data_IF_709607984204
#
_entry.id   IF_709607984204
#
_cell.length_a   1.000
_cell.length_b   1.000
_cell.length_c   1.000
_cell.angle_alpha   90.00
_cell.angle_beta   90.00
_cell.angle_gamma   90.00
#
_symmetry.space_group_name_H-M   'P 1'
#
loop_
_entity.id
_entity.type
_entity.pdbx_description
1 polymer ?
#
# COMPACT_ATOMS: atom_id res chain seq x y z
N UNK A 1 -26.76 32.74 14.28
CA UNK A 1 -26.11 31.76 15.71
C UNK A 1 -24.62 32.09 14.94
N UNK A 2 -23.76 32.28 15.71
CA UNK A 2 -22.36 32.20 14.98
C UNK A 2 -21.66 31.11 14.94
N UNK A 3 -21.23 31.14 13.39
CA UNK A 3 -20.72 29.93 12.82
C UNK A 3 -18.78 29.62 14.03
N UNK A 4 -18.61 30.43 13.85
CA UNK A 4 -17.35 30.40 14.97
C UNK A 4 -17.82 29.47 16.94
N UNK A 5 -19.22 29.81 17.42
CA UNK A 5 -19.30 29.27 18.49
C UNK A 5 -20.03 28.05 18.49
N UNK A 6 -20.67 27.91 17.52
CA UNK A 6 -21.28 26.32 16.96
C UNK A 6 -19.91 25.33 16.69
N UNK A 7 -18.96 26.01 16.22
CA UNK A 7 -18.00 25.08 15.55
C UNK A 7 -17.07 24.87 17.03
N UNK A 8 -17.14 25.98 18.00
CA UNK A 8 -16.35 25.60 19.32
C UNK A 8 -17.34 24.70 19.77
N UNK A 9 -18.27 24.92 19.91
CA UNK A 9 -19.34 24.01 20.83
C UNK A 9 -18.87 22.45 20.79
N UNK A 10 -18.83 21.98 19.20
CA UNK A 10 -19.18 21.30 18.74
C UNK A 10 -17.80 20.56 18.75
N UNK A 11 -16.62 21.35 18.47
CA UNK A 11 -15.25 20.54 19.17
C UNK A 11 -15.11 20.02 20.68
N UNK A 12 -15.76 20.96 21.59
CA UNK A 12 -15.98 20.66 23.11
C UNK A 12 -17.08 19.24 22.86
N UNK A 13 -17.98 18.56 22.60
CA UNK A 13 -18.37 17.60 22.40
C UNK A 13 -17.95 16.40 21.48
N UNK A 14 -17.31 16.09 20.83
CA UNK A 14 -15.54 15.61 20.42
C UNK A 14 -14.66 15.22 21.15
N UNK A 15 -14.18 15.99 22.11
CA UNK A 15 -13.12 16.22 22.89
C UNK A 15 -13.61 15.23 24.05
N UNK A 16 -15.42 15.56 24.31
CA UNK A 16 -15.84 14.59 25.73
C UNK A 16 -15.76 13.38 24.80
N UNK A 17 -16.54 12.92 23.86
CA UNK A 17 -17.03 11.41 23.66
C UNK A 17 -15.33 10.65 23.33
N UNK A 18 -14.45 11.31 22.89
CA UNK A 18 -12.61 10.89 22.75
C UNK A 18 -12.43 11.19 24.09
N UNK A 19 -12.57 11.09 25.47
CA UNK A 19 -12.43 11.20 26.85
C UNK A 19 -13.56 10.24 26.74
N UNK A 20 -14.62 9.72 26.53
CA UNK A 20 -15.05 8.66 27.42
C UNK A 20 -14.60 7.51 26.96
N UNK A 21 -14.50 7.20 25.44
CA UNK A 21 -14.65 6.32 24.45
C UNK A 21 -12.55 5.87 24.86
N UNK A 22 -11.74 6.97 25.47
CA UNK A 22 -10.37 6.28 25.80
C UNK A 22 -10.06 5.31 26.25
N UNK A 23 -10.45 4.47 27.16
CA UNK A 23 -10.30 3.19 27.12
C UNK A 23 -10.73 1.86 26.26
N UNK A 24 -11.58 2.27 26.32
CA UNK A 24 -12.07 1.37 25.05
C UNK A 24 -11.89 1.33 23.81
N UNK A 25 -10.69 2.42 23.46
CA UNK A 25 -9.92 2.89 22.29
C UNK A 25 -8.02 2.09 22.77
N UNK A 26 -8.01 2.88 23.88
CA UNK A 26 -6.79 1.49 24.86
C UNK A 26 -6.91 -0.09 24.65
N UNK A 27 -8.19 -0.28 25.52
CA UNK A 27 -8.43 -2.05 25.32
C UNK A 27 -8.14 -2.53 23.74
N UNK A 28 -8.82 -1.89 22.65
CA UNK A 28 -9.12 -2.07 21.52
C UNK A 28 -8.01 -1.99 20.74
N UNK A 29 -7.06 -1.12 20.53
CA UNK A 29 -5.65 -1.00 20.08
C UNK A 29 -4.39 -1.81 21.06
N UNK A 30 -4.11 -2.16 21.94
CA UNK A 30 -3.15 -2.68 22.46
C UNK A 30 -3.40 -4.21 23.54
N UNK A 31 -4.69 -4.56 23.31
CA UNK A 31 -5.30 -5.80 24.08
C UNK A 31 -6.21 -6.44 22.82
N UNK A 32 -7.03 -6.26 22.70
CA UNK A 32 -8.01 -7.12 21.74
C UNK A 32 -7.67 -7.39 20.06
N UNK A 33 -7.19 -5.99 19.50
CA UNK A 33 -6.52 -6.65 18.06
C UNK A 33 -5.50 -7.56 18.14
N UNK A 34 -4.50 -7.84 19.02
CA UNK A 34 -3.29 -8.56 19.25
C UNK A 34 -3.83 -9.95 19.86
N UNK A 35 -4.66 -10.23 20.61
CA UNK A 35 -5.37 -11.45 21.47
C UNK A 35 -6.06 -12.34 20.54
N UNK A 36 -7.19 -11.09 19.90
CA UNK A 36 -8.29 -11.56 19.41
C UNK A 36 -9.19 -11.61 18.03
N UNK A 37 -10.01 -12.21 17.47
CA UNK A 37 -10.19 -11.86 16.35
C UNK A 37 -10.58 -10.45 16.14
N UNK A 38 -9.97 -9.94 14.63
CA UNK A 38 -11.26 -8.55 14.56
C UNK A 38 -11.97 -8.45 14.41
N UNK A 39 -13.06 -9.33 13.75
CA UNK A 39 -14.30 -9.13 13.53
C UNK A 39 -14.92 -8.77 15.18
N UNK A 40 -14.43 -9.65 16.07
CA UNK A 40 -15.31 -9.97 17.59
C UNK A 40 -14.72 -8.26 18.09
N UNK A 41 -13.51 -7.61 17.89
CA UNK A 41 -13.31 -6.28 18.29
C UNK A 41 -13.75 -5.13 17.84
N UNK A 42 -14.05 -5.41 16.22
CA UNK A 42 -14.49 -4.46 15.94
C UNK A 42 -15.82 -4.35 16.08
N UNK A 43 -16.48 -5.56 16.79
CA UNK A 43 -18.39 -5.57 17.11
C UNK A 43 -18.58 -5.50 18.17
N UNK A 44 -17.10 -5.57 19.59
CA UNK A 44 -17.55 -5.14 20.68
C UNK A 44 -17.27 -3.13 20.92
N UNK A 45 -16.42 -2.77 20.07
CA UNK A 45 -16.09 -1.43 19.72
C UNK A 45 -17.12 -0.52 19.11
N UNK A 46 -17.89 -0.95 18.40
CA UNK A 46 -19.12 -0.58 17.93
C UNK A 46 -20.10 -0.49 18.96
N UNK A 47 -20.15 -1.33 19.78
CA UNK A 47 -21.27 -1.57 20.92
C UNK A 47 -21.04 -0.21 21.17
N UNK A 48 -20.31 0.03 21.75
CA UNK A 48 -19.79 1.67 22.70
C UNK A 48 -20.26 3.05 22.06
N UNK A 49 -20.94 2.90 21.01
CA UNK A 49 -21.47 3.76 20.22
C UNK A 49 -22.53 4.08 20.68
N UNK A 50 -23.01 5.44 22.21
CA UNK A 50 -23.87 5.83 22.45
C UNK A 50 -24.54 7.10 21.93
N UNK A 51 -24.03 7.40 20.96
CA UNK A 51 -24.66 8.75 20.39
C UNK A 51 -23.82 8.96 18.76
N UNK A 52 -23.91 9.92 17.77
CA UNK A 52 -23.25 10.47 16.83
C UNK A 52 -21.95 10.55 16.82
N UNK A 53 -21.10 11.35 18.10
CA UNK A 53 -20.21 11.47 18.37
C UNK A 53 -19.35 10.43 18.62
N UNK A 54 -19.43 9.75 18.98
CA UNK A 54 -19.09 8.13 19.40
C UNK A 54 -19.28 7.27 18.13
N UNK A 55 -20.07 7.40 17.73
CA UNK A 55 -20.09 6.45 16.09
C UNK A 55 -19.27 7.35 15.02
N UNK A 56 -18.65 8.72 15.20
CA UNK A 56 -17.72 8.91 14.29
C UNK A 56 -16.17 8.73 14.62
N UNK A 57 -16.28 8.83 15.93
CA UNK A 57 -14.75 8.15 16.64
C UNK A 57 -14.61 7.10 16.76
N UNK A 58 -15.54 6.00 16.30
CA UNK A 58 -15.24 4.73 16.45
C UNK A 58 -15.16 4.85 15.03
N UNK A 59 -15.85 5.45 13.98
CA UNK A 59 -15.86 5.10 12.25
C UNK A 59 -14.61 5.91 12.28
N UNK A 60 -13.60 6.89 12.98
CA UNK A 60 -12.74 6.93 12.32
C UNK A 60 -11.68 6.36 12.84
N UNK A 61 -11.58 5.49 14.05
CA UNK A 61 -10.98 4.15 14.70
C UNK A 61 -10.66 2.89 13.66
N UNK A 62 -12.13 2.74 12.75
CA UNK A 62 -11.86 1.76 11.92
C UNK A 62 -11.85 2.03 10.14
N UNK A 63 -11.63 3.17 10.08
CA UNK A 63 -11.23 3.83 8.92
C UNK A 63 -10.06 3.00 7.89
N UNK A 64 -9.28 2.82 8.51
CA UNK A 64 -7.88 2.02 8.11
C UNK A 64 -7.98 0.28 9.08
N UNK A 65 -9.21 0.14 8.84
CA UNK A 65 -9.15 -1.31 9.04
C UNK A 65 -10.62 -2.25 8.76
N UNK A 66 -11.86 -1.32 8.27
CA UNK A 66 -12.90 -2.23 8.06
C UNK A 66 -13.48 -1.18 7.44
N UNK A 67 -13.34 -0.02 6.35
CA UNK A 67 -13.81 0.47 5.42
C UNK A 67 -15.20 0.69 5.43
N UNK A 68 -15.60 -0.48 5.56
CA UNK A 68 -17.14 -0.74 5.39
C UNK A 68 -18.14 -0.22 6.68
N UNK A 69 -17.64 -0.74 7.57
CA UNK A 69 -18.26 -0.26 8.78
C UNK A 69 -17.94 1.06 9.11
N UNK A 70 -16.73 1.72 9.19
CA UNK A 70 -16.28 3.06 9.08
C UNK A 70 -17.36 3.64 8.35
N UNK A 71 -17.41 3.69 6.93
CA UNK A 71 -18.40 4.23 5.95
C UNK A 71 -19.87 4.38 6.78
N UNK A 72 -20.81 3.80 7.18
CA UNK A 72 -21.84 2.93 8.09
C UNK A 72 -21.94 3.71 8.96
N UNK A 73 -21.01 4.17 9.65
CA UNK A 73 -20.84 4.82 11.27
C UNK A 73 -20.74 6.45 10.94
N UNK A 74 -19.82 6.99 10.09
CA UNK A 74 -20.10 8.24 9.43
C UNK A 74 -21.15 8.98 8.74
N UNK A 75 -21.89 7.98 7.87
CA UNK A 75 -22.95 7.77 7.14
C UNK A 75 -23.86 8.16 8.22
N UNK A 76 -24.04 7.85 9.43
CA UNK A 76 -24.99 7.42 10.61
C UNK A 76 -25.33 9.19 11.50
N UNK A 77 -23.71 9.20 11.47
CA UNK A 77 -23.35 10.55 12.39
C UNK A 77 -24.14 11.52 11.33
N UNK A 78 -23.33 12.00 10.65
CA UNK A 78 -23.92 12.76 9.65
C UNK A 78 -25.33 13.12 9.38
N UNK A 79 -26.13 11.90 9.19
CA UNK A 79 -27.67 11.77 8.81
C UNK A 79 -28.00 12.86 10.24
N UNK A 80 -27.50 12.77 11.25
CA UNK A 80 -28.21 13.26 12.43
C UNK A 80 -27.52 14.69 12.95
N UNK A 81 -26.37 15.02 12.83
CA UNK A 81 -25.81 16.27 12.50
C UNK A 81 -25.28 16.49 11.18
N UNK A 82 -25.87 17.14 9.90
CA UNK A 82 -25.60 17.61 8.91
C UNK A 82 -24.85 18.65 8.33
N UNK A 83 -24.45 19.26 9.34
CA UNK A 83 -23.89 20.85 9.86
C UNK A 83 -22.82 20.70 10.13
N UNK A 84 -22.20 19.26 10.95
CA UNK A 84 -20.92 19.40 11.93
C UNK A 84 -19.86 19.26 10.93
N UNK A 85 -19.14 20.37 11.17
CA UNK A 85 -17.91 20.43 10.15
C UNK A 85 -17.04 18.75 10.03
N UNK A 86 -16.55 18.04 10.76
CA UNK A 86 -15.80 17.20 11.64
C UNK A 86 -16.80 15.79 10.16
N UNK A 87 -18.22 15.56 10.50
CA UNK A 87 -18.66 14.65 9.97
C UNK A 87 -18.43 14.74 8.50
N UNK A 88 -19.37 16.33 8.25
CA UNK A 88 -18.91 16.52 6.43
C UNK A 88 -17.74 16.29 6.06
N UNK A 89 -16.35 16.37 6.50
CA UNK A 89 -15.30 16.13 5.82
C UNK A 89 -14.89 14.46 5.53
N UNK A 90 -14.90 13.34 7.09
CA UNK A 90 -14.86 12.30 6.52
C UNK A 90 -16.06 11.50 6.11
N UNK A 91 -17.65 11.97 5.77
CA UNK A 91 -18.49 11.54 4.70
C UNK A 91 -17.61 12.04 3.42
N UNK A 92 -17.06 13.21 3.16
CA UNK A 92 -16.35 13.04 1.79
C UNK A 92 -15.22 12.84 1.47
N UNK A 93 -14.77 11.94 2.50
CA UNK A 93 -13.29 11.36 2.51
C UNK A 93 -13.74 10.16 2.01
N UNK A 94 -15.00 8.91 2.77
CA UNK A 94 -15.38 8.06 2.92
C UNK A 94 -16.46 8.13 1.32
N UNK A 95 -17.31 9.07 0.76
CA UNK A 95 -17.76 8.91 -0.43
C UNK A 95 -16.42 8.99 -1.52
N UNK A 96 -15.59 9.59 -1.59
CA UNK A 96 -14.21 9.68 -2.92
C UNK A 96 -13.84 8.59 -2.49
N UNK A 97 -13.26 7.47 -1.16
CA UNK A 97 -12.90 6.09 -1.26
C UNK A 97 -13.23 4.92 -1.90
N UNK A 98 -15.02 5.35 -2.14
CA UNK A 98 -15.92 4.27 -2.99
C UNK A 98 -16.26 4.73 -4.12
N UNK A 99 -15.64 5.93 -4.74
CA UNK A 99 -16.03 6.54 -5.64
C UNK A 99 -17.08 7.37 -6.32
N UNK A 100 -17.63 7.91 -5.19
CA UNK A 100 -19.01 8.53 -5.33
C UNK A 100 -18.74 10.10 -5.27
N UNK A 101 -17.79 10.08 -6.33
CA UNK A 101 -17.14 11.45 -6.74
C UNK A 101 -17.85 12.81 -6.51
N UNK A 102 -19.60 12.77 -7.10
CA UNK A 102 -20.63 13.98 -7.16
C UNK A 102 -20.82 14.09 -5.40
N UNK A 103 -21.06 13.14 -4.80
CA UNK A 103 -21.17 13.28 -3.12
C UNK A 103 -20.40 13.60 -2.37
N UNK A 104 -18.97 13.00 -2.69
CA UNK A 104 -17.49 13.59 -1.92
C UNK A 104 -17.41 14.99 -2.65
N UNK A 105 -17.66 15.55 -3.69
CA UNK A 105 -17.27 17.10 -4.04
C UNK A 105 -18.50 17.96 -3.06
N UNK A 106 -19.76 17.31 -3.30
CA UNK A 106 -21.09 18.28 -2.60
C UNK A 106 -20.28 18.54 -0.97
N UNK A 107 -19.85 17.63 -0.31
CA UNK A 107 -19.34 17.52 0.82
C UNK A 107 -18.22 18.75 1.42
N UNK A 108 -17.17 18.15 0.37
CA UNK A 108 -15.96 19.12 0.29
C UNK A 108 -16.20 20.38 0.56
N UNK A 109 -17.19 20.72 -0.16
CA UNK A 109 -17.63 22.07 -1.07
C UNK A 109 -17.53 22.81 0.48
N UNK A 110 -18.53 22.23 0.92
CA UNK A 110 -19.69 22.85 1.71
C UNK A 110 -18.55 23.33 3.32
N UNK A 111 -17.26 21.85 3.60
CA UNK A 111 -15.94 22.15 4.41
C UNK A 111 -15.55 23.07 4.20
N UNK A 112 -15.09 23.39 3.19
CA UNK A 112 -14.03 24.22 2.13
C UNK A 112 -14.78 25.66 2.60
N UNK A 113 -15.95 25.89 2.44
CA UNK A 113 -16.62 27.27 2.81
C UNK A 113 -16.64 27.68 3.96
N UNK A 114 -15.98 26.65 5.18
CA UNK A 114 -15.50 27.08 6.65
C UNK A 114 -14.14 27.03 6.88
N UNK A 115 -13.26 25.89 5.83
CA UNK A 115 -11.88 26.39 5.84
C UNK A 115 -11.32 26.50 4.83
N UNK A 116 -10.87 27.96 4.11
CA UNK A 116 -10.69 27.99 3.02
C UNK A 116 -9.39 27.79 2.40
N UNK A 117 -8.62 27.83 3.22
CA UNK A 117 -6.93 27.19 3.27
C UNK A 117 -6.54 25.49 3.83
N UNK A 118 -7.40 24.97 3.66
CA UNK A 118 -7.30 23.53 3.77
C UNK A 118 -6.90 23.16 2.20
N UNK A 119 -5.76 23.08 1.48
CA UNK A 119 -5.10 22.69 0.65
C UNK A 119 -5.37 20.71 0.08
N UNK A 120 -5.98 20.08 1.03
CA UNK A 120 -5.89 18.91 0.95
C UNK A 120 -7.48 18.85 0.34
N UNK A 121 -8.38 19.31 0.37
CA UNK A 121 -9.72 19.20 0.12
C UNK A 121 -9.64 20.05 -1.55
N UNK A 122 -8.67 20.91 -1.73
CA UNK A 122 -8.30 21.09 -3.46
C UNK A 122 -7.86 19.43 -4.10
N UNK A 123 -6.93 19.16 -3.31
CA UNK A 123 -6.27 17.73 -4.24
C UNK A 123 -7.75 16.91 -4.60
N UNK A 124 -7.68 16.43 -3.35
CA UNK A 124 -9.53 15.74 -3.17
C UNK A 124 -10.42 15.91 -3.98
N UNK A 125 -10.80 17.42 -4.42
CA UNK A 125 -11.85 17.51 -5.24
C UNK A 125 -11.21 17.67 -7.06
N UNK A 126 -9.63 18.12 -6.98
CA UNK A 126 -9.32 17.85 -8.01
C UNK A 126 -9.12 16.16 -8.90
N UNK A 127 -8.73 15.32 -8.13
CA UNK A 127 -9.09 13.62 -8.44
C UNK A 127 -11.28 13.54 -8.38
N UNK A 128 -11.64 13.99 -7.85
CA UNK A 128 -12.93 13.47 -8.24
C UNK A 128 -13.72 14.81 -9.49
N UNK A 129 -13.18 15.78 -9.44
CA UNK A 129 -13.74 16.30 -10.96
C UNK A 129 -13.00 15.46 -12.18
N UNK A 130 -11.64 15.24 -12.18
CA UNK A 130 -11.20 14.73 -12.88
C UNK A 130 -12.09 13.09 -13.52
N UNK A 131 -12.27 12.70 -12.41
CA UNK A 131 -13.01 11.33 -12.69
C UNK A 131 -14.96 11.80 -13.32
N UNK A 132 -15.14 13.18 -12.75
CA UNK A 132 -16.62 13.18 -13.49
C UNK A 132 -16.43 13.81 -15.21
N UNK A 133 -14.81 13.60 -15.64
CA UNK A 133 -14.40 14.90 -17.19
C UNK A 133 -14.72 15.78 -16.74
N UNK A 134 -14.66 16.89 -15.56
CA UNK A 134 -14.64 18.18 -15.54
C UNK A 134 -13.22 18.69 -15.27
N UNK A 135 -12.01 18.09 -16.37
CA UNK A 135 -10.81 18.85 -16.80
C UNK A 135 -10.55 20.23 -16.03
N UNK A 136 -11.45 21.21 -16.53
CA UNK A 136 -11.49 22.84 -16.39
C UNK A 136 -11.00 22.85 -14.84
N UNK A 137 -12.36 21.88 -13.99
CA UNK A 137 -12.25 22.14 -12.56
C UNK A 137 -11.18 21.68 -11.90
N UNK A 138 -10.80 20.56 -12.32
CA UNK A 138 -9.58 19.66 -11.84
C UNK A 138 -8.51 20.48 -12.03
N UNK A 139 -7.85 20.85 -13.20
CA UNK A 139 -6.53 21.89 -13.26
C UNK A 139 -6.80 22.91 -11.89
N UNK A 140 -8.10 23.94 -11.98
CA UNK A 140 -8.28 24.58 -11.28
C UNK A 140 -7.82 24.46 -9.54
N UNK A 141 -8.60 23.36 -9.09
CA UNK A 141 -7.88 22.93 -8.08
C UNK A 141 -6.79 22.19 -7.79
N UNK A 142 -6.81 21.28 -8.71
CA UNK A 142 -4.89 21.70 -8.44
C UNK A 142 -3.59 22.46 -8.38
N UNK A 143 -4.16 23.72 -9.13
CA UNK A 143 -3.36 24.62 -9.17
C UNK A 143 -3.57 25.19 -7.62
N UNK A 144 -4.99 25.21 -6.56
CA UNK A 144 -4.92 25.97 -6.03
C UNK A 144 -4.53 24.67 -4.74
N UNK A 145 -4.15 23.50 -4.83
CA UNK A 145 -3.35 22.84 -3.16
C UNK A 145 -1.93 22.90 -3.85
N UNK A 146 -1.10 23.96 -4.83
CA UNK A 146 -0.03 24.41 -4.66
C UNK A 146 0.85 23.61 -4.51
N UNK A 147 1.01 22.53 -5.10
CA UNK A 147 2.01 21.42 -5.04
C UNK A 147 3.44 21.83 -4.74
N UNK A 148 3.82 22.91 -5.74
CA UNK A 148 5.09 23.25 -5.00
C UNK A 148 5.55 23.83 -3.32
N UNK A 149 4.20 24.01 -2.96
CA UNK A 149 4.29 24.37 -1.70
C UNK A 149 4.14 23.28 -0.93
N UNK A 150 3.51 22.39 -0.95
CA UNK A 150 2.52 21.48 -0.11
C UNK A 150 2.88 19.51 -0.82
N UNK A 151 3.96 19.51 -1.44
CA UNK A 151 3.99 18.05 -1.71
C UNK A 151 3.87 17.21 -1.18
N UNK A 152 4.80 16.75 -0.56
CA UNK A 152 4.85 15.73 0.80
C UNK A 152 2.83 16.11 1.56
N UNK A 153 2.38 17.04 1.42
CA UNK A 153 0.99 17.09 1.98
C UNK A 153 0.41 16.61 1.00
N UNK A 154 0.95 16.58 0.12
CA UNK A 154 -0.50 15.89 -1.18
C UNK A 154 -0.31 15.06 -1.51
N UNK A 155 0.76 14.50 -1.20
CA UNK A 155 1.13 13.00 -1.23
C UNK A 155 0.18 11.77 -0.36
N UNK A 156 0.32 12.47 1.00
CA UNK A 156 -0.17 12.21 2.24
C UNK A 156 -1.91 12.12 2.54
N UNK A 157 -2.14 13.66 1.36
CA UNK A 157 -3.37 13.65 0.97
C UNK A 157 -4.34 12.59 0.36
N UNK A 158 -3.35 12.17 -0.56
CA UNK A 158 -3.46 11.26 -1.99
C UNK A 158 -3.94 9.35 -0.97
N UNK A 159 -2.73 9.79 -0.15
CA UNK A 159 -2.61 8.12 0.54
C UNK A 159 -3.77 7.77 1.42
N UNK A 160 -4.77 9.07 2.20
CA UNK A 160 -5.93 8.74 3.16
C UNK A 160 -6.72 8.23 2.00
N UNK A 161 -6.95 8.56 0.92
CA UNK A 161 -8.02 7.80 -0.16
C UNK A 161 -7.25 6.67 -0.43
N UNK A 162 -6.30 6.11 -0.99
CA UNK A 162 -5.71 5.21 -1.63
C UNK A 162 -4.78 4.22 -1.29
N UNK A 163 -4.44 4.78 0.49
CA UNK A 163 -3.17 3.65 0.75
C UNK A 163 -4.10 2.46 1.47
N UNK A 164 -2.76 1.53 1.43
CA UNK A 164 -3.29 0.41 2.55
C UNK A 164 -4.35 0.72 3.82
N UNK A 165 -5.49 -0.07 3.71
CA UNK A 165 -6.37 -0.31 4.85
C UNK A 165 -7.04 -1.29 5.25
N UNK A 166 -6.41 -1.80 4.88
CA UNK A 166 -6.91 -3.54 5.39
C UNK A 166 -5.64 -4.91 6.23
N UNK A 167 -4.71 -4.16 6.68
CA UNK A 167 -3.48 -5.09 7.47
C UNK A 167 -3.82 -5.51 8.52
N UNK A 168 -4.74 -4.98 9.35
CA UNK A 168 -4.78 -5.26 10.72
C UNK A 168 -5.93 -6.65 10.18
N UNK A 169 -6.85 -6.25 9.22
CA UNK A 169 -7.73 -7.54 9.01
C UNK A 169 -7.27 -8.67 8.58
N UNK A 170 -6.14 -8.21 7.42
CA UNK A 170 -5.41 -9.43 6.84
C UNK A 170 -4.09 -9.86 7.79
N UNK A 171 -3.98 -9.53 8.68
CA UNK A 171 -3.19 -9.96 9.73
C UNK A 171 -4.33 -11.16 10.64
N UNK A 172 -5.15 -10.75 10.83
CA UNK A 172 -6.85 -11.52 11.91
C UNK A 172 -6.67 -12.62 11.10
N UNK A 173 -6.54 -12.48 9.98
CA UNK A 173 -6.92 -14.06 8.41
C UNK A 173 -5.83 -15.00 8.50
N UNK A 174 -4.64 -14.02 8.45
CA UNK A 174 -3.23 -14.82 8.04
C UNK A 174 -2.93 -16.05 9.14
N UNK A 175 -3.50 -15.78 10.88
CA UNK A 175 -3.63 -16.14 12.52
C UNK A 175 -4.69 -17.41 12.49
N UNK A 176 -5.71 -17.56 11.81
CA UNK A 176 -6.33 -18.28 11.65
C UNK A 176 -5.85 -19.11 10.83
N UNK A 177 -5.43 -19.05 9.79
CA UNK A 177 -4.91 -19.72 8.51
C UNK A 177 -3.33 -20.48 9.20
N UNK A 178 -2.39 -19.90 10.05
CA UNK A 178 -1.58 -19.84 10.36
C UNK A 178 -1.96 -21.44 11.74
N UNK A 179 -2.39 -20.84 12.49
CA UNK A 179 -3.24 -21.83 13.58
C UNK A 179 -4.05 -23.08 12.54
N UNK A 180 -4.12 -23.01 11.61
CA UNK A 180 -4.70 -24.28 10.73
C UNK A 180 -3.55 -25.02 10.24
N UNK A 181 -2.23 -24.80 10.47
CA UNK A 181 -1.17 -25.24 9.97
C UNK A 181 -0.78 -24.79 8.56
N UNK A 182 -1.82 -23.89 8.05
CA UNK A 182 -0.91 -23.13 7.12
C UNK A 182 0.47 -22.64 6.96
N UNK A 183 1.59 -22.92 6.74
CA UNK A 183 2.98 -22.95 6.43
C UNK A 183 3.31 -21.62 5.80
N UNK A 184 2.28 -21.14 4.50
CA UNK A 184 2.43 -20.19 3.61
C UNK A 184 1.89 -19.13 4.14
N UNK A 185 0.98 -18.57 5.29
CA UNK A 185 0.21 -17.94 6.21
C UNK A 185 0.82 -17.65 6.97
N UNK A 186 1.68 -18.33 7.49
CA UNK A 186 2.71 -18.16 8.95
C UNK A 186 3.66 -17.27 8.45
N UNK A 187 4.57 -17.57 6.96
CA UNK A 187 5.39 -16.58 6.89
C UNK A 187 5.07 -15.30 6.29
N UNK A 188 3.47 -15.31 5.39
CA UNK A 188 3.05 -14.17 5.38
C UNK A 188 2.79 -13.58 6.52
N UNK A 189 1.86 -13.92 7.64
CA UNK A 189 1.69 -13.13 8.71
C UNK A 189 3.28 -12.44 9.17
N UNK A 190 4.10 -13.31 9.73
CA UNK A 190 5.90 -12.31 9.76
C UNK A 190 5.87 -11.50 9.06
N UNK A 191 5.79 -12.07 7.63
CA UNK A 191 6.72 -10.85 7.08
C UNK A 191 5.59 -9.24 7.25
N UNK A 192 4.40 -9.62 7.38
CA UNK A 192 3.31 -8.58 7.15
C UNK A 192 3.70 -7.57 8.61
N UNK A 193 4.05 -8.20 9.61
CA UNK A 193 4.65 -7.58 10.89
C UNK A 193 5.99 -6.25 10.86
N UNK A 194 6.43 -7.33 9.47
CA UNK A 194 8.04 -7.18 9.86
C UNK A 194 8.25 -5.85 8.71
N UNK A 195 7.02 -5.45 7.79
CA UNK A 195 7.01 -4.55 6.85
C UNK A 195 5.64 -3.85 6.83
N UNK A 196 5.69 -3.55 8.08
CA UNK A 196 4.38 -2.67 8.34
C UNK A 196 4.15 -0.81 7.85
N UNK A 197 3.61 -1.34 6.24
CA UNK A 197 3.00 -0.09 6.09
C UNK A 197 2.28 1.46 6.66
N UNK A 198 3.10 2.06 6.69
CA UNK A 198 2.52 3.11 7.50
C UNK A 198 1.98 4.73 6.74
N UNK A 199 2.70 4.60 5.38
CA UNK A 199 2.71 5.44 4.45
C UNK A 199 3.07 4.98 3.30
N UNK A 200 3.08 5.99 2.37
CA UNK A 200 3.68 5.33 0.67
C UNK A 200 5.18 5.16 1.35
N UNK A 201 5.92 5.65 1.62
CA UNK A 201 7.31 5.62 1.87
C UNK A 201 7.45 5.10 3.03
N UNK A 202 6.75 4.75 3.99
CA UNK A 202 7.43 4.35 5.45
C UNK A 202 6.86 3.17 5.95
N UNK A 203 7.69 2.29 6.05
CA UNK A 203 7.37 1.04 6.88
C UNK A 203 8.19 1.08 8.33
N UNK A 204 7.81 0.27 8.91
CA UNK A 204 8.07 -0.23 10.27
C UNK A 204 7.99 -1.77 10.66
N UNK A 205 8.60 -1.75 12.16
CA UNK A 205 8.04 -3.74 12.62
C UNK A 205 7.07 -3.22 13.55
N UNK A 206 6.19 -3.85 14.10
CA UNK A 206 4.93 -3.52 14.25
C UNK A 206 5.28 -5.07 15.51
N UNK A 207 6.19 -4.46 16.51
CA UNK A 207 6.81 -5.68 17.51
C UNK A 207 5.64 -6.00 18.61
N UNK A 208 4.41 -5.60 18.60
CA UNK A 208 3.70 -6.00 19.84
C UNK A 208 2.98 -7.01 18.98
N UNK A 209 2.82 -6.98 17.84
CA UNK A 209 2.03 -7.90 16.55
C UNK A 209 2.86 -9.18 16.74
N UNK A 210 4.43 -8.89 16.18
CA UNK A 210 5.57 -9.92 16.16
C UNK A 210 5.38 -10.73 17.14
N UNK A 211 5.74 -10.09 18.30
CA UNK A 211 5.89 -11.27 19.48
C UNK A 211 4.64 -12.17 19.81
N UNK A 212 3.74 -12.23 19.96
CA UNK A 212 2.69 -12.71 20.10
C UNK A 212 2.46 -13.55 18.71
N UNK A 213 2.61 -13.05 17.46
CA UNK A 213 2.88 -14.13 15.70
C UNK A 213 3.55 -15.10 15.92
N UNK A 214 5.09 -14.37 16.58
CA UNK A 214 5.97 -15.99 16.45
C UNK A 214 5.70 -16.79 17.02
N UNK A 215 5.12 -16.79 18.47
CA UNK A 215 4.86 -17.55 19.82
C UNK A 215 3.16 -18.42 18.95
N UNK A 216 2.76 -17.85 18.08
CA UNK A 216 1.59 -18.30 17.70
C UNK A 216 2.28 -19.79 16.43
N UNK A 217 3.21 -18.58 15.87
CA UNK A 217 3.81 -20.16 15.13
C UNK A 217 4.37 -20.78 16.02
N UNK A 218 5.25 -20.91 16.73
CA UNK A 218 5.62 -21.94 17.38
C UNK A 218 5.06 -22.37 18.18
N UNK A 219 3.98 -22.36 18.80
CA UNK A 219 2.86 -23.43 19.51
C UNK A 219 2.40 -23.91 18.52
N UNK A 220 1.94 -23.40 17.05
CA UNK A 220 1.74 -24.22 16.17
C UNK A 220 1.85 -25.44 15.27
N UNK A 221 3.32 -25.09 14.91
CA UNK A 221 4.45 -25.78 14.39
C UNK A 221 5.21 -26.74 15.32
N UNK A 222 5.71 -26.17 16.35
CA UNK A 222 6.59 -26.74 17.05
C UNK A 222 7.78 -25.52 16.98
N UNK A 223 8.90 -25.85 18.27
CA UNK A 223 9.70 -25.10 18.27
C UNK A 223 11.08 -25.40 17.05
N UNK A 224 11.14 -26.75 17.48
CA UNK A 224 11.84 -27.17 16.36
C UNK A 224 11.42 -27.75 14.63
N UNK A 225 10.55 -26.87 14.42
CA UNK A 225 9.95 -26.60 13.16
C UNK A 225 10.60 -25.96 11.77
N UNK A 226 10.53 -26.10 10.92
CA UNK A 226 10.66 -25.40 9.64
C UNK A 226 10.78 -24.06 9.94
N UNK A 227 9.12 -23.95 9.58
CA UNK A 227 8.96 -22.85 9.95
C UNK A 227 9.21 -21.77 11.10
N UNK A 228 9.56 -22.55 12.61
CA UNK A 228 9.24 -21.50 12.97
C UNK A 228 11.34 -21.06 13.58
N UNK A 229 12.00 -21.79 13.31
CA UNK A 229 13.25 -21.75 12.78
C UNK A 229 13.87 -20.74 11.83
N UNK A 230 12.58 -20.82 10.60
CA UNK A 230 13.17 -19.75 9.58
C UNK A 230 12.39 -18.45 9.79
N UNK A 231 11.68 -18.34 10.64
CA UNK A 231 10.80 -17.30 11.13
C UNK A 231 11.63 -16.45 12.02
N UNK A 232 12.47 -17.18 13.16
CA UNK A 232 12.74 -17.08 14.18
C UNK A 232 14.33 -16.34 13.51
N UNK A 233 14.79 -16.87 12.75
CA UNK A 233 15.88 -16.53 12.06
C UNK A 233 15.82 -15.14 11.40
N UNK A 234 14.81 -15.55 10.27
CA UNK A 234 14.44 -13.74 9.63
C UNK A 234 14.17 -12.98 10.73
N UNK A 235 13.36 -12.76 11.51
CA UNK A 235 12.84 -12.00 13.13
C UNK A 235 14.71 -11.54 13.68
N UNK A 236 15.72 -12.62 13.54
CA UNK A 236 16.42 -11.70 14.12
C UNK A 236 17.54 -11.09 13.38
N UNK A 237 17.74 -11.37 11.94
CA UNK A 237 18.52 -11.10 11.63
C UNK A 237 18.15 -9.48 10.49
N UNK A 238 16.57 -9.73 10.20
CA UNK A 238 15.73 -8.32 9.90
C UNK A 238 15.78 -7.06 11.35
N UNK A 239 16.06 -7.24 12.29
CA UNK A 239 16.62 -6.26 13.32
C UNK A 239 17.88 -6.47 13.51
N UNK A 240 18.68 -6.88 13.44
CA UNK A 240 20.28 -6.81 13.27
C UNK A 240 20.36 -5.84 12.04
N UNK A 241 19.58 -6.06 10.93
CA UNK A 241 20.41 -4.88 9.82
C UNK A 241 19.56 -3.47 10.11
N UNK A 242 18.68 -3.34 11.03
CA UNK A 242 18.88 -1.91 11.35
C UNK A 242 19.77 -1.21 12.49
N UNK A 243 20.93 -2.31 12.48
CA UNK A 243 21.95 -1.66 13.23
C UNK A 243 22.96 -1.63 12.66
N UNK A 244 23.88 -0.57 13.05
CA UNK A 244 25.11 -0.49 12.04
C UNK A 244 25.75 -1.86 12.88
N UNK A 245 27.14 -2.05 12.29
CA UNK A 245 28.62 -2.83 12.09
C UNK A 245 27.68 -4.55 12.36
N UNK A 246 27.11 -4.93 12.26
CA UNK A 246 26.50 -6.67 12.39
C UNK A 246 26.11 -7.45 11.10
N UNK A 247 27.34 -7.11 10.47
CA UNK A 247 27.62 -8.14 9.17
C UNK A 247 27.68 -9.80 9.51
N UNK A 248 28.52 -10.02 11.10
CA UNK A 248 29.41 -11.05 11.54
C UNK A 248 28.57 -11.42 12.59
N UNK A 249 26.89 -11.07 13.03
CA UNK A 249 26.15 -11.44 13.70
C UNK A 249 24.77 -11.95 12.87
N UNK A 250 25.03 -11.24 11.43
CA UNK A 250 23.75 -11.40 10.50
C UNK A 250 24.58 -12.86 9.75
N UNK A 251 25.68 -13.04 9.84
CA UNK A 251 26.63 -14.01 8.91
C UNK A 251 26.20 -15.35 10.01
N UNK A 252 26.48 -15.09 11.17
CA UNK A 252 26.57 -16.18 12.49
C UNK A 252 24.53 -16.44 12.23
N UNK A 253 23.87 -15.65 12.30
CA UNK A 253 22.38 -16.32 12.71
C UNK A 253 22.12 -17.57 11.28
N UNK A 254 22.51 -16.56 10.38
CA UNK A 254 22.55 -17.62 8.87
C UNK A 254 22.89 -19.17 8.48
N UNK A 255 24.16 -19.34 9.30
CA UNK A 255 24.90 -20.21 9.55
C UNK A 255 24.14 -21.04 10.38
N UNK A 256 23.73 -20.51 11.46
CA UNK A 256 23.34 -21.60 12.82
C UNK A 256 21.95 -22.74 12.31
N UNK A 257 20.85 -21.35 11.48
CA UNK A 257 19.93 -21.36 10.95
C UNK A 257 20.27 -22.28 10.04
N UNK A 258 20.99 -22.45 9.30
CA UNK A 258 21.56 -23.46 8.27
C UNK A 258 20.36 -22.60 7.05
N UNK A 259 20.74 -20.96 6.84
CA UNK A 259 20.03 -20.31 5.47
C UNK A 259 20.83 -20.14 4.64
N UNK A 260 20.40 -20.28 3.27
CA UNK A 260 21.22 -19.84 1.90
C UNK A 260 23.16 -19.64 1.86
N UNK A 261 23.67 -19.47 2.84
CA UNK A 261 24.97 -19.53 3.09
C UNK A 261 25.25 -21.14 2.87
N UNK A 262 26.79 -21.00 2.64
CA UNK A 262 27.06 -22.36 2.53
C UNK A 262 26.38 -23.05 1.66
N UNK A 263 25.81 -22.87 0.79
CA UNK A 263 25.01 -23.64 0.15
C UNK A 263 23.17 -24.36 0.63
N UNK A 264 23.81 -23.37 1.85
CA UNK A 264 22.06 -24.26 2.52
C UNK A 264 21.06 -23.70 1.80
N UNK A 265 19.35 -24.24 2.08
CA UNK A 265 18.15 -23.94 1.60
C UNK A 265 17.47 -22.87 1.82
N UNK A 266 17.07 -21.98 1.07
CA UNK A 266 16.19 -20.84 1.06
C UNK A 266 15.21 -21.15 1.71
N UNK A 267 14.52 -19.78 2.55
CA UNK A 267 13.33 -20.17 2.64
C UNK A 267 12.27 -20.10 1.63
N UNK A 268 11.03 -21.08 1.77
CA UNK A 268 10.16 -21.28 0.61
C UNK A 268 9.42 -19.90 0.05
N UNK A 269 9.06 -19.32 1.30
CA UNK A 269 8.52 -18.13 1.09
C UNK A 269 9.09 -16.84 0.17
N UNK A 270 8.43 -16.56 -0.91
CA UNK A 270 9.38 -15.62 -1.91
C UNK A 270 10.02 -14.43 -1.23
N UNK A 271 8.86 -13.64 -0.46
CA UNK A 271 8.78 -12.33 0.26
C UNK A 271 10.00 -12.50 1.39
N UNK A 272 9.87 -13.47 1.87
CA UNK A 272 11.51 -13.95 2.97
C UNK A 272 12.44 -14.10 2.62
N UNK A 273 12.82 -14.59 1.47
CA UNK A 273 13.79 -14.87 0.86
C UNK A 273 14.59 -13.68 0.35
N UNK A 274 14.15 -13.07 -0.66
CA UNK A 274 13.90 -11.73 -1.21
C UNK A 274 14.29 -10.93 0.19
N UNK A 275 13.97 -10.47 0.90
CA UNK A 275 14.04 -9.74 2.35
C UNK A 275 15.54 -10.34 2.77
N UNK A 276 15.74 -11.30 3.21
CA UNK A 276 17.16 -12.15 3.05
C UNK A 276 18.55 -11.87 2.41
N UNK A 277 18.15 -11.92 1.00
CA UNK A 277 19.07 -11.85 -0.12
C UNK A 277 19.51 -10.67 -0.40
N UNK A 278 18.57 -10.02 0.05
CA UNK A 278 19.01 -8.34 0.14
C UNK A 278 19.76 -7.88 1.13
N UNK A 279 19.63 -8.34 2.72
CA UNK A 279 20.22 -8.19 3.90
C UNK A 279 21.66 -8.83 3.41
N UNK A 280 21.55 -9.91 3.14
CA UNK A 280 22.92 -10.61 2.60
C UNK A 280 23.95 -10.03 1.19
N UNK A 281 23.16 -9.27 0.74
CA UNK A 281 23.96 -8.41 -0.60
C UNK A 281 24.60 -7.40 -0.01
N UNK A 282 23.55 -6.52 0.85
CA UNK A 282 24.01 -5.27 1.45
C UNK A 282 25.04 -5.35 2.01
N UNK A 283 24.78 -6.55 3.05
CA UNK A 283 26.00 -6.86 4.07
C UNK A 283 27.09 -7.69 3.35
N UNK A 284 27.29 -7.37 1.92
CA UNK A 284 28.29 -8.27 1.45
C UNK A 284 28.71 -9.51 2.07
N UNK A 285 27.67 -10.50 2.17
CA UNK A 285 27.94 -12.01 2.77
C UNK A 285 27.68 -12.75 1.19
N UNK A 286 27.05 -11.94 0.24
CA UNK A 286 26.80 -12.91 -0.73
C UNK A 286 26.55 -11.58 -1.78
N UNK A 287 27.42 -12.58 -3.17
CA UNK A 287 27.96 -11.21 -4.16
C UNK A 287 26.56 -12.16 -5.02
N UNK A 288 25.51 -10.80 -6.31
CA UNK A 288 25.12 -11.45 -6.83
C UNK A 288 25.10 -12.05 -7.55
N UNK A 289 26.56 -11.55 -8.88
CA UNK A 289 26.80 -12.36 -10.05
C UNK A 289 26.42 -14.05 -9.56
N UNK A 290 27.63 -14.38 -8.66
CA UNK A 290 27.86 -14.94 -8.36
C UNK A 290 27.09 -16.28 -8.02
N UNK A 291 26.20 -15.55 -6.99
CA UNK A 291 25.01 -16.13 -6.57
C UNK A 291 24.28 -16.43 -7.78
N UNK A 292 23.55 -16.15 -8.65
CA UNK A 292 22.84 -15.91 -9.91
C UNK A 292 23.46 -17.15 -10.26
N UNK A 293 24.49 -17.22 -11.16
CA UNK A 293 25.48 -17.71 -11.91
C UNK A 293 25.38 -19.32 -10.86
N UNK A 294 25.39 -19.86 -9.82
CA UNK A 294 25.34 -20.83 -9.26
C UNK A 294 23.97 -21.61 -8.39
N UNK A 295 22.88 -20.58 -8.38
CA UNK A 295 21.66 -20.80 -7.41
C UNK A 295 20.33 -20.06 -8.07
N UNK A 296 20.47 -19.29 -9.91
CA UNK A 296 19.90 -18.90 -10.26
C UNK A 296 19.07 -19.94 -11.15
N UNK A 297 19.30 -20.99 -11.21
CA UNK A 297 18.04 -22.08 -11.87
C UNK A 297 17.26 -22.70 -10.72
N UNK A 298 17.53 -22.92 -9.27
CA UNK A 298 17.12 -23.00 -8.23
C UNK A 298 15.83 -22.15 -7.59
N UNK A 299 15.62 -20.82 -8.61
CA UNK A 299 15.12 -19.68 -7.88
C UNK A 299 13.84 -20.09 -8.79
N UNK A 300 14.19 -20.33 -10.27
CA UNK A 300 13.23 -20.30 -11.35
C UNK A 300 12.04 -21.50 -10.53
N UNK A 301 13.31 -22.76 -10.57
CA UNK A 301 11.94 -24.22 -10.02
C UNK A 301 11.11 -23.87 -9.07
N UNK A 302 12.00 -23.36 -7.67
CA UNK A 302 11.16 -22.89 -6.37
C UNK A 302 9.85 -21.91 -6.93
N UNK A 303 10.01 -20.85 -7.91
CA UNK A 303 9.23 -19.98 -7.97
C UNK A 303 7.77 -20.84 -8.71
N UNK A 304 8.20 -21.85 -9.93
CA UNK A 304 7.65 -22.57 -10.03
C UNK A 304 6.50 -23.60 -9.23
N UNK A 305 7.77 -24.66 -8.46
CA UNK A 305 7.13 -25.53 -7.68
C UNK A 305 5.82 -24.89 -6.86
N UNK A 306 5.98 -23.54 -6.56
CA UNK A 306 5.23 -22.79 -5.02
C UNK A 306 4.33 -21.89 -5.94
N UNK A 307 4.44 -21.81 -7.22
CA UNK A 307 3.47 -20.28 -7.98
C UNK A 307 4.10 -19.11 -6.60
N UNK A 308 4.94 -18.82 -6.86
CA UNK A 308 5.56 -17.53 -5.69
C UNK A 308 6.16 -16.45 -7.00
N UNK A 309 5.63 -15.21 -7.01
CA UNK A 309 6.16 -14.59 -8.52
C UNK A 309 7.22 -13.82 -7.37
N UNK A 310 7.01 -13.49 -6.08
CA UNK A 310 8.46 -12.79 -5.94
C UNK A 310 9.66 -13.98 -5.74
N UNK A 311 9.44 -15.03 -5.82
CA UNK A 311 10.73 -15.85 -6.13
C UNK A 311 11.49 -15.84 -7.55
N UNK A 312 10.19 -15.10 -8.34
CA UNK A 312 10.35 -14.83 -10.08
C UNK A 312 11.32 -13.46 -9.60
N UNK A 313 10.55 -13.01 -9.03
CA UNK A 313 11.00 -11.28 -8.98
C UNK A 313 12.27 -11.18 -8.94
N UNK A 314 13.01 -12.37 -7.86
CA UNK A 314 14.32 -12.03 -6.95
C UNK A 314 14.85 -12.85 -8.31
N UNK A 315 15.10 -14.05 -9.31
CA UNK A 315 15.30 -14.15 -10.56
C UNK A 315 15.67 -12.97 -11.34
N UNK A 316 14.85 -12.51 -11.61
CA UNK A 316 14.62 -11.59 -12.38
C UNK A 316 15.60 -10.29 -12.10
N UNK A 317 15.49 -9.79 -11.48
CA UNK A 317 16.67 -8.80 -10.29
C UNK A 317 18.06 -9.47 -10.76
N UNK A 318 18.32 -10.43 -10.60
CA UNK A 318 19.57 -11.39 -10.32
C UNK A 318 20.37 -11.01 -11.63
N UNK A 319 19.31 -11.81 -12.56
CA UNK A 319 19.04 -11.66 -14.32
C UNK A 319 19.90 -10.42 -14.80
N UNK A 320 19.14 -9.31 -13.99
CA UNK A 320 19.63 -7.85 -14.51
C UNK A 320 20.79 -7.20 -14.18
N UNK A 321 20.97 -7.90 -12.92
CA UNK A 321 22.21 -7.90 -12.16
C UNK A 321 23.61 -8.22 -13.21
N UNK A 322 23.32 -8.99 -13.56
CA UNK A 322 24.20 -10.11 -13.92
C UNK A 322 24.72 -10.03 -15.67
N UNK A 323 23.40 -9.30 -16.43
CA UNK A 323 23.22 -9.49 -17.80
C UNK A 323 23.30 -8.30 -18.58
N UNK A 324 22.73 -7.21 -17.81
CA UNK A 324 22.46 -5.87 -17.84
C UNK A 324 20.79 -5.40 -18.01
N UNK A 325 19.76 -6.50 -17.86
CA UNK A 325 18.90 -6.49 -18.35
C UNK A 325 17.61 -7.34 -17.78
N UNK A 326 16.64 -7.65 -17.91
CA UNK A 326 15.50 -8.85 -17.76
C UNK A 326 15.48 -9.31 -19.23
N UNK A 327 15.58 -10.44 -19.23
CA UNK A 327 15.13 -11.56 -20.32
C UNK A 327 13.79 -11.32 -20.92
N UNK A 328 13.68 -10.74 -21.86
CA UNK A 328 11.87 -11.04 -22.50
C UNK A 328 11.30 -12.30 -21.76
N UNK A 329 12.44 -13.60 -22.25
CA UNK A 329 11.10 -14.30 -21.84
C UNK A 329 10.94 -14.91 -20.56
N UNK A 330 11.67 -13.99 -19.41
CA UNK A 330 11.84 -14.13 -17.93
C UNK A 330 10.35 -12.84 -17.74
N UNK A 331 10.47 -12.00 -18.37
CA UNK A 331 9.18 -10.86 -18.08
C UNK A 331 7.47 -11.44 -18.94
N UNK A 332 7.98 -12.05 -20.03
CA UNK A 332 6.62 -13.05 -20.35
C UNK A 332 6.26 -13.57 -19.68
N UNK A 333 7.05 -14.38 -18.83
CA UNK A 333 6.43 -15.89 -17.87
C UNK A 333 6.04 -15.36 -16.82
N UNK A 334 6.66 -13.86 -16.34
CA UNK A 334 6.19 -13.52 -14.98
C UNK A 334 4.95 -12.70 -15.10
N UNK A 335 4.83 -12.23 -16.44
CA UNK A 335 3.30 -11.62 -16.55
C UNK A 335 1.98 -12.52 -16.67
N UNK A 336 2.66 -13.71 -17.88
CA UNK A 336 1.61 -14.23 -18.35
C UNK A 336 1.00 -15.36 -17.55
N UNK A 337 2.30 -16.07 -16.64
CA UNK A 337 1.83 -17.02 -16.08
C UNK A 337 1.37 -16.76 -14.11
N UNK A 338 2.28 -15.58 -14.26
CA UNK A 338 2.06 -15.05 -12.41
C UNK A 338 1.03 -14.00 -12.26
N UNK A 339 0.27 -13.58 -13.68
CA UNK A 339 0.01 -11.84 -13.98
C UNK A 339 0.41 -10.98 -13.06
N UNK A 340 1.45 -10.96 -13.28
CA UNK A 340 2.73 -9.53 -12.56
C UNK A 340 2.33 -8.44 -13.18
N UNK A 341 2.01 -7.40 -13.03
CA UNK A 341 2.00 -6.30 -13.24
C UNK A 341 3.78 -5.78 -13.10
N UNK A 342 4.80 -5.99 -12.53
CA UNK A 342 6.09 -5.84 -12.56
C UNK A 342 6.57 -6.00 -13.93
N UNK A 343 6.34 -7.73 -14.24
CA UNK A 343 6.67 -8.41 -15.02
C UNK A 343 6.24 -7.43 -16.16
N UNK A 344 5.43 -7.37 -16.76
CA UNK A 344 4.61 -6.61 -17.65
C UNK A 344 5.27 -5.04 -17.95
N UNK A 345 5.78 -4.28 -16.85
CA UNK A 345 5.94 -3.29 -16.97
C UNK A 345 7.56 -3.01 -17.15
N UNK A 346 8.38 -4.35 -16.95
CA UNK A 346 9.68 -4.40 -17.01
C UNK A 346 9.64 -4.95 -18.61
N UNK A 347 9.09 -5.60 -18.64
CA UNK A 347 8.79 -6.47 -20.39
C UNK A 347 8.46 -4.60 -21.62
N UNK A 348 8.05 -3.88 -21.46
CA UNK A 348 7.63 -2.55 -21.78
C UNK A 348 8.93 -1.92 -21.81
N UNK A 349 9.11 -1.42 -21.02
CA UNK A 349 10.37 -0.78 -20.70
C UNK A 349 11.81 -1.29 -21.36
N UNK A 350 11.84 -2.67 -21.06
CA UNK A 350 12.80 -3.92 -22.43
C UNK A 350 12.52 -3.19 -24.08
N UNK A 351 11.39 -3.17 -24.28
CA UNK A 351 11.19 -2.84 -25.14
C UNK A 351 11.95 -1.31 -26.32
N UNK A 352 11.73 -0.56 -24.94
CA UNK A 352 12.44 0.76 -25.49
C UNK A 352 11.53 1.31 -26.64
N UNK A 353 11.93 1.94 -27.10
CA UNK A 353 11.49 2.77 -28.85
C UNK A 353 10.73 1.66 -29.77
N UNK A 354 11.42 0.16 -29.62
CA UNK A 354 10.30 -0.77 -30.51
C UNK A 354 8.67 -0.98 -29.95
N UNK A 355 8.52 -0.19 -28.66
CA UNK A 355 7.39 0.08 -28.45
C UNK A 355 6.26 0.85 -29.17
N UNK A 356 5.43 0.36 -29.64
CA UNK A 356 4.00 1.21 -30.38
C UNK A 356 3.08 1.20 -29.44
N UNK A 357 2.31 2.32 -29.86
CA UNK A 357 0.92 2.57 -29.19
C UNK A 357 0.00 2.07 -29.35
N UNK A 358 -0.03 1.53 -30.74
CA UNK A 358 -1.32 -0.18 -30.90
C UNK A 358 -0.30 -1.42 -30.76
N UNK A 359 0.25 -1.73 -29.97
CA UNK A 359 0.93 -2.91 -29.69
C UNK A 359 -0.49 -3.69 -28.89
N UNK A 360 -0.44 -4.67 -29.55
CA UNK A 360 -1.52 -5.78 -29.09
C UNK A 360 -1.07 -6.68 -27.57
N UNK A 361 0.37 -6.36 -27.40
CA UNK A 361 0.65 -6.98 -26.07
C UNK A 361 0.26 -5.60 -25.13
N UNK A 362 0.45 -4.35 -25.96
CA UNK A 362 0.13 -3.10 -24.57
C UNK A 362 -1.38 -3.01 -24.26
N UNK A 363 -2.30 -3.49 -25.22
CA UNK A 363 -3.52 -3.28 -25.09
C UNK A 363 -4.23 -4.79 -24.05
N UNK A 364 -3.47 -5.77 -24.47
CA UNK A 364 -3.87 -7.03 -23.10
C UNK A 364 -3.13 -6.41 -22.45
N UNK A 365 -2.20 -5.84 -21.67
CA UNK A 365 -1.38 -4.94 -20.32
C UNK A 365 -2.74 -4.03 -19.77
N UNK A 366 -3.19 -3.19 -20.23
CA UNK A 366 -4.12 -2.57 -19.94
C UNK A 366 -5.33 -3.28 -19.31
N UNK A 367 -5.47 -4.34 -20.20
CA UNK A 367 -7.10 -5.38 -19.81
C UNK A 367 -6.34 -5.56 -18.58
N UNK A 368 -5.30 -6.25 -18.45
CA UNK A 368 -4.87 -7.25 -17.43
C UNK A 368 -4.59 -6.34 -15.96
N UNK A 369 -4.03 -5.15 -16.19
CA UNK A 369 -3.63 -4.48 -15.37
C UNK A 369 -4.52 -2.48 -15.13
N UNK A 370 -5.89 -2.63 -15.67
CA UNK A 370 -6.28 -1.59 -15.65
C UNK A 370 -6.19 -0.61 -14.61
N UNK A 371 -5.54 -0.39 -13.50
CA UNK A 371 -5.06 0.22 -12.89
C UNK A 371 -3.99 0.92 -12.30
N UNK A 372 -2.91 -0.12 -13.22
CA UNK A 372 -1.35 0.46 -13.13
C UNK A 372 -1.28 1.66 -13.78
N UNK A 373 -0.88 3.12 -13.11
CA UNK A 373 -0.39 4.13 -13.75
C UNK A 373 0.93 3.91 -14.94
N UNK A 374 1.96 3.01 -14.33
CA UNK A 374 3.01 2.52 -15.51
C UNK A 374 2.32 2.22 -17.07
N UNK A 375 1.58 1.19 -16.83
CA UNK A 375 1.37 0.47 -18.48
C UNK A 375 0.55 1.59 -18.80
N UNK A 376 -0.54 2.28 -18.13
CA UNK A 376 -0.76 3.82 -18.88
C UNK A 376 0.27 4.43 -18.81
N UNK A 377 1.31 5.24 -18.37
CA UNK A 377 2.03 6.02 -18.62
C UNK A 377 2.83 5.25 -20.03
N UNK A 378 3.30 4.12 -20.02
CA UNK A 378 4.00 3.61 -21.25
C UNK A 378 3.10 3.98 -22.40
N UNK A 379 1.72 3.49 -22.23
CA UNK A 379 1.11 4.20 -23.78
C UNK A 379 1.25 5.39 -23.77
N UNK A 380 0.55 6.62 -23.20
CA UNK A 380 0.60 7.79 -23.38
C UNK A 380 2.09 8.36 -23.80
N UNK A 381 3.63 7.18 -23.50
CA UNK A 381 4.68 7.91 -24.01
C UNK A 381 5.21 7.31 -25.50
N UNK A 382 4.36 6.35 -26.10
CA UNK A 382 4.23 5.85 -26.98
C UNK A 382 3.23 6.36 -28.37
N UNK A 383 2.24 7.35 -27.28
CA UNK A 383 1.19 8.34 -28.32
C UNK A 383 2.47 9.41 -28.69
N UNK A 384 2.79 9.81 -27.88
CA UNK A 384 4.07 10.99 -27.99
C UNK A 384 4.95 11.07 -29.07
N UNK A 385 5.82 10.28 -28.70
CA UNK A 385 6.51 9.48 -29.85
C UNK A 385 6.31 9.19 -30.76
N UNK A 386 5.41 9.06 -31.03
CA UNK A 386 4.49 8.70 -32.49
C UNK A 386 3.83 10.19 -33.52
N UNK A 387 3.83 11.20 -32.35
CA UNK A 387 2.78 12.61 -32.86
C UNK A 387 1.50 12.31 -32.65
N UNK A 388 0.73 11.06 -31.80
CA UNK A 388 -0.63 10.75 -32.08
C UNK A 388 -0.70 11.71 -30.74
N UNK A 389 -2.61 12.03 -30.95
CA UNK A 389 -3.01 12.67 -29.77
C UNK A 389 -3.12 12.26 -28.52
N UNK A 390 -2.83 13.11 -27.48
CA UNK A 390 -2.37 12.58 -26.48
C UNK A 390 -3.44 12.72 -25.07
N UNK A 391 -4.72 13.56 -25.17
CA UNK A 391 -5.52 13.96 -24.34
C UNK A 391 -6.07 12.82 -23.65
N UNK A 392 -6.91 11.49 -24.51
CA UNK A 392 -7.41 10.59 -23.75
C UNK A 392 -6.11 9.67 -22.95
N UNK A 393 -5.35 9.21 -23.26
CA UNK A 393 -3.99 8.53 -22.68
C UNK A 393 -3.54 9.31 -20.96
N UNK A 394 -3.50 10.40 -21.79
CA UNK A 394 -2.95 11.42 -20.63
C UNK A 394 -3.96 11.56 -19.20
N UNK A 395 -5.20 11.67 -19.38
CA UNK A 395 -6.44 11.61 -18.39
C UNK A 395 -6.62 10.31 -17.81
N UNK A 396 -6.26 8.88 -18.23
CA UNK A 396 -6.10 8.08 -17.71
C UNK A 396 -4.99 7.81 -16.84
N UNK A 397 -3.66 7.81 -17.26
CA UNK A 397 -2.87 8.47 -16.49
C UNK A 397 -2.83 8.96 -15.07
N UNK A 398 -3.20 10.23 -15.34
CA UNK A 398 -3.71 11.00 -14.05
C UNK A 398 -4.75 10.50 -13.23
N UNK A 399 -5.97 9.60 -13.86
CA UNK A 399 -6.79 8.97 -13.10
C UNK A 399 -6.21 7.58 -12.07
N UNK A 400 -5.28 7.08 -12.85
CA UNK A 400 -4.32 5.55 -11.84
C UNK A 400 -3.21 6.31 -10.96
N UNK A 401 -2.47 7.56 -11.41
CA UNK A 401 -1.94 8.18 -10.51
C UNK A 401 -2.49 8.22 -9.18
N UNK A 402 -3.41 9.13 -9.51
CA UNK A 402 -4.12 9.52 -7.78
C UNK A 402 -4.47 8.22 -7.33
N UNK A 403 -5.11 7.05 -7.79
CA UNK A 403 -4.76 5.91 -7.14
C UNK A 403 -3.42 5.21 -6.27
N UNK A 404 -2.25 5.10 -7.39
CA UNK A 404 -0.83 4.48 -7.04
C UNK A 404 -0.08 5.23 -7.09
N UNK A 405 0.09 6.85 -7.29
CA UNK A 405 1.32 7.43 -7.66
C UNK A 405 2.59 6.69 -8.25
N UNK A 406 2.32 5.74 -8.87
CA UNK A 406 3.39 4.58 -9.54
C UNK A 406 3.79 4.50 -10.46
N UNK A 407 3.96 5.59 -11.01
CA UNK A 407 5.04 6.30 -12.21
C UNK A 407 6.67 6.47 -11.58
N UNK A 408 6.21 7.07 -10.17
CA UNK A 408 7.45 7.45 -9.60
C UNK A 408 7.51 6.20 -8.64
N UNK A 409 9.56 5.73 -8.51
CA UNK A 409 9.59 4.83 -7.65
C UNK A 409 9.66 5.02 -6.75
N UNK A 410 9.54 6.35 -5.86
CA UNK A 410 9.26 7.35 -4.36
C UNK A 410 8.02 7.31 -4.32
N UNK A 411 6.95 6.68 -5.39
CA UNK A 411 5.07 7.26 -4.80
C UNK A 411 5.24 8.82 -4.41
N UNK A 412 6.01 9.33 -5.45
CA UNK A 412 5.88 11.11 -4.91
C UNK A 412 4.85 12.01 -6.60
N UNK A 413 4.06 12.55 -5.81
CA UNK A 413 3.28 13.36 -6.75
C UNK A 413 4.16 14.23 -8.09
N UNK A 414 5.21 14.37 -7.98
CA UNK A 414 5.77 15.28 -8.78
C UNK A 414 5.15 14.18 -10.74
N UNK A 415 5.34 13.15 -10.82
CA UNK A 415 4.17 12.90 -12.11
C UNK A 415 2.94 13.65 -12.14
N UNK A 416 2.28 13.40 -11.50
CA UNK A 416 0.80 14.30 -11.09
C UNK A 416 1.36 15.80 -11.37
N UNK A 417 1.72 16.13 -10.71
CA UNK A 417 2.59 18.14 -11.22
C UNK A 417 2.71 18.24 -13.05
N UNK A 418 3.39 17.65 -13.53
CA UNK A 418 3.46 17.37 -15.04
C UNK A 418 2.51 17.43 -15.76
N UNK A 419 1.92 16.31 -15.74
CA UNK A 419 0.55 15.57 -16.10
C UNK A 419 -0.66 16.62 -16.35
N UNK A 420 -0.63 17.36 -14.85
CA UNK A 420 -1.82 18.24 -15.10
C UNK A 420 -1.40 19.73 -15.63
N UNK A 421 0.07 19.83 -15.95
CA UNK A 421 0.53 21.04 -16.63
C UNK A 421 0.45 20.75 -18.03
N UNK A 422 0.64 19.25 -18.40
CA UNK A 422 0.27 18.75 -19.57
C UNK A 422 -1.38 19.11 -20.31
N UNK A 423 -1.78 18.74 -19.25
CA UNK A 423 -3.31 18.56 -19.62
C UNK A 423 -3.88 19.68 -19.74
N UNK A 424 -3.61 20.82 -19.06
CA UNK A 424 -4.10 22.52 -19.63
C UNK A 424 -3.93 22.56 -20.91
N UNK A 425 -2.51 22.69 -21.00
CA UNK A 425 -1.82 22.42 -22.55
C UNK A 425 -2.97 21.76 -23.50
N UNK A 426 -3.63 20.75 -23.15
CA UNK A 426 -4.51 19.80 -24.31
C UNK A 426 -5.83 20.37 -24.22
N UNK A 427 -6.43 21.17 -23.71
CA UNK A 427 -7.68 21.84 -23.26
C UNK A 427 -8.04 23.33 -24.14
#
# INVERSE_FOLDING_TARGET
MNCNAQVKHNKELIEQSQAELKQDFEYFFSDCLINKDCNECITNLISKAKDEYHSYLIGDALYNIDYKKSFELHKSAIKKHPNELSFILKYAIENHRIEKYKTAIKHYKKYKKVRENDFRVDVWLSECYLNLGNYKKAIEHWKKANHSKNHIGIDKAIYIIHGQTDQIKKRSDLILKTQSKDSKSAYELIFLDMNWELDWWNNNIQEYFLEKDINTVKNTFGKDSKEYVQLSAYNKIKHLSKKPNTKDSIKIVLSDSKLILENNKMPINGKVTSDLLRISFINKLLDEKQFFENRGQEMIELADKHKDEELLNIYAYLEAVSTGHVSEKTDKKGWNEYLSEKFAISYFIGLADKNKHDNPDLTKALNDFPNSSKIHWVKLNCAKIEGKEIKTDLIEVLKKEFKTLGSDQSKYSYGLKNYFYLLENEI
#
